data_IF_813118673956
#
_entry.id   IF_813118673956
#
_cell.length_a   1.000
_cell.length_b   1.000
_cell.length_c   1.000
_cell.angle_alpha   90.00
_cell.angle_beta   90.00
_cell.angle_gamma   90.00
#
_symmetry.space_group_name_H-M   'P 1'
#
loop_
_entity.id
_entity.type
_entity.pdbx_description
1 polymer ?
#
# COMPACT_ATOMS: atom_id res chain seq x y z
N UNK A 1 52.97 68.62 -1.40
CA UNK A 1 52.38 67.63 -1.55
C UNK A 1 51.69 66.79 -0.39
N UNK A 2 50.62 66.66 -0.85
CA UNK A 2 49.22 65.78 0.25
C UNK A 2 48.95 64.39 -0.42
N UNK A 3 49.21 63.51 0.88
CA UNK A 3 48.84 61.89 -0.03
C UNK A 3 47.44 61.82 0.48
N UNK A 4 46.99 61.43 -0.61
CA UNK A 4 45.24 61.20 -0.19
C UNK A 4 45.31 59.54 -0.04
N UNK A 5 44.49 59.26 0.79
CA UNK A 5 44.86 57.88 1.32
C UNK A 5 43.03 57.57 1.07
N UNK A 6 43.07 56.57 0.23
CA UNK A 6 42.11 56.05 -0.28
C UNK A 6 41.70 54.94 0.50
N UNK A 7 40.19 55.21 1.35
CA UNK A 7 39.77 53.89 2.07
C UNK A 7 38.71 53.17 1.44
N UNK A 8 38.95 51.90 0.99
CA UNK A 8 37.98 51.28 0.52
C UNK A 8 37.09 50.57 1.85
N UNK A 9 36.09 50.52 1.46
CA UNK A 9 35.20 49.93 2.47
C UNK A 9 34.72 49.02 1.75
N UNK A 10 35.10 47.74 2.33
CA UNK A 10 34.39 46.76 1.51
C UNK A 10 33.34 46.37 2.15
N UNK A 11 32.22 46.48 1.32
CA UNK A 11 30.50 46.12 2.15
C UNK A 11 30.57 44.52 2.19
N UNK A 12 30.97 44.21 3.13
CA UNK A 12 30.42 42.39 2.69
C UNK A 12 29.55 42.41 3.25
N UNK A 13 28.46 42.12 1.71
CA UNK A 13 26.70 41.45 2.08
C UNK A 13 26.63 40.26 2.14
N UNK A 14 26.32 39.95 3.82
CA UNK A 14 25.96 38.57 4.25
C UNK A 14 24.58 38.54 3.39
N UNK A 15 24.27 37.87 2.56
CA UNK A 15 23.37 37.08 2.02
C UNK A 15 23.15 36.18 3.01
N UNK A 16 22.09 36.21 3.79
CA UNK A 16 21.54 35.29 4.44
C UNK A 16 20.80 34.19 3.50
N UNK A 17 21.14 33.31 3.05
CA UNK A 17 20.12 32.42 2.37
C UNK A 17 19.09 31.57 2.92
N UNK A 18 18.24 32.53 3.44
CA UNK A 18 17.02 31.06 4.37
C UNK A 18 16.32 30.55 3.37
N UNK A 19 16.90 29.33 3.60
CA UNK A 19 16.57 27.98 2.96
C UNK A 19 15.12 27.37 3.91
N UNK A 20 14.18 28.33 3.26
CA UNK A 20 12.83 27.88 3.62
C UNK A 20 12.81 26.48 3.70
N UNK A 21 12.64 25.36 4.14
CA UNK A 21 12.52 24.44 3.71
C UNK A 21 10.60 24.19 3.60
N UNK A 22 10.22 24.31 2.43
CA UNK A 22 8.92 23.96 2.16
C UNK A 22 8.82 22.61 3.09
N UNK A 23 7.70 22.85 4.20
CA UNK A 23 6.90 21.53 4.33
C UNK A 23 6.15 21.50 3.15
N UNK A 24 6.71 20.00 3.03
CA UNK A 24 5.81 19.48 1.64
C UNK A 24 4.23 18.65 2.28
N UNK A 25 3.47 19.84 2.49
CA UNK A 25 2.05 19.42 2.73
C UNK A 25 1.63 18.13 1.85
N UNK A 26 1.90 17.03 1.60
CA UNK A 26 1.80 16.34 0.74
C UNK A 26 0.28 15.57 1.61
N UNK A 27 -0.30 16.48 0.26
CA UNK A 27 -2.10 16.48 0.46
C UNK A 27 -2.44 14.69 -0.18
N UNK A 28 -3.16 14.19 1.46
CA UNK A 28 -3.66 13.15 1.33
C UNK A 28 -4.70 13.09 0.66
N UNK A 29 -4.12 11.88 -0.85
CA UNK A 29 -5.25 11.68 -2.15
C UNK A 29 -6.05 10.85 -1.42
N UNK A 30 -5.58 10.06 -0.43
CA UNK A 30 -7.16 9.21 0.14
C UNK A 30 -7.47 9.82 1.49
N UNK A 31 -8.46 10.82 1.73
CA UNK A 31 -8.19 10.95 3.45
C UNK A 31 -9.24 10.34 3.80
N UNK A 32 -9.63 10.26 5.13
CA UNK A 32 -10.43 9.56 6.00
C UNK A 32 -11.77 9.51 5.46
N UNK A 33 -12.21 8.48 5.25
CA UNK A 33 -13.93 8.17 4.89
C UNK A 33 -14.73 7.16 6.17
N UNK A 34 -14.04 7.10 7.39
CA UNK A 34 -14.62 5.88 8.12
C UNK A 34 -16.23 6.64 8.18
N UNK A 35 -16.67 7.44 8.55
CA UNK A 35 -17.94 7.75 8.70
C UNK A 35 -18.86 7.40 7.57
N UNK A 36 -18.37 7.23 6.01
CA UNK A 36 -19.27 7.01 4.80
C UNK A 36 -19.50 5.02 5.27
N UNK A 37 -20.93 5.53 4.48
CA UNK A 37 -21.34 4.19 4.41
C UNK A 37 -21.33 3.10 2.95
N UNK A 38 -20.67 2.23 3.31
CA UNK A 38 -20.60 1.15 1.73
C UNK A 38 -20.95 -0.42 1.95
N UNK A 39 -21.03 -0.70 0.26
CA UNK A 39 -21.92 -1.86 0.68
C UNK A 39 -20.68 -3.07 1.09
N UNK A 40 -21.71 -4.38 1.10
CA UNK A 40 -20.87 -4.97 2.04
C UNK A 40 -19.68 -5.76 1.02
N UNK A 41 -18.65 -6.22 1.45
CA UNK A 41 -17.28 -6.88 1.05
C UNK A 41 -18.44 -7.60 -0.35
N UNK A 42 -19.09 -8.82 -0.09
CA UNK A 42 -19.35 -9.83 -0.80
C UNK A 42 -20.32 -9.08 -1.96
N UNK A 43 -20.99 -7.89 -1.67
CA UNK A 43 -22.12 -7.09 -2.84
C UNK A 43 -20.89 -6.61 -3.37
N UNK A 44 -19.72 -5.56 -3.23
CA UNK A 44 -19.34 -5.04 -3.97
C UNK A 44 -18.50 -6.36 -4.75
N UNK A 45 -17.66 -7.40 -4.28
CA UNK A 45 -17.16 -8.30 -4.56
C UNK A 45 -17.93 -8.89 -6.32
N UNK A 46 -18.81 -8.93 -6.43
CA UNK A 46 -20.19 -8.84 -7.42
C UNK A 46 -19.90 -8.01 -7.96
N UNK A 47 -19.97 -6.69 -7.73
CA UNK A 47 -19.79 -5.77 -8.92
C UNK A 47 -18.71 -5.40 -9.54
N UNK A 48 -17.80 -5.85 -8.89
CA UNK A 48 -16.54 -5.29 -9.26
C UNK A 48 -16.13 -6.14 -10.60
N UNK A 49 -15.69 -5.40 -11.56
CA UNK A 49 -15.28 -5.88 -13.11
C UNK A 49 -13.96 -7.27 -13.08
N UNK A 50 -14.29 -8.44 -12.84
CA UNK A 50 -13.09 -9.57 -13.02
C UNK A 50 -12.15 -9.55 -13.77
N UNK A 51 -12.06 -8.80 -14.70
CA UNK A 51 -10.51 -8.06 -15.28
C UNK A 51 -9.45 -7.67 -14.10
N UNK A 52 -10.16 -6.53 -13.10
CA UNK A 52 -9.10 -5.95 -12.22
C UNK A 52 -8.94 -7.24 -11.30
N UNK A 53 -10.21 -7.75 -10.36
CA UNK A 53 -9.91 -8.65 -9.93
C UNK A 53 -11.00 -10.33 -9.54
N UNK A 54 -10.24 -11.31 -9.59
CA UNK A 54 -11.47 -12.78 -9.67
C UNK A 54 -10.17 -13.64 -8.95
N UNK A 55 -11.19 -14.31 -7.45
CA UNK A 55 -11.09 -15.42 -7.06
C UNK A 55 -10.42 -16.33 -8.16
N UNK A 56 -9.00 -17.07 -7.77
CA UNK A 56 -9.06 -18.70 -8.38
C UNK A 56 -10.32 -19.38 -8.48
N UNK A 57 -10.67 -20.53 -9.54
CA UNK A 57 -12.02 -21.25 -9.59
C UNK A 57 -11.92 -22.04 -9.16
N UNK A 58 -10.58 -22.31 -8.56
CA UNK A 58 -10.41 -23.43 -7.59
C UNK A 58 -9.60 -23.29 -6.20
N UNK A 59 -10.11 -21.75 -5.49
CA UNK A 59 -9.58 -21.80 -4.38
C UNK A 59 -9.83 -22.57 -3.23
N UNK A 60 -8.46 -22.95 -2.93
CA UNK A 60 -8.27 -23.66 -1.59
C UNK A 60 -8.48 -22.78 -0.49
N UNK A 61 -8.39 -21.56 -0.40
CA UNK A 61 -8.70 -20.60 0.68
C UNK A 61 -9.11 -18.73 -0.37
N UNK A 62 -9.69 -18.49 0.03
CA UNK A 62 -10.32 -17.12 -0.60
C UNK A 62 -11.07 -15.81 1.46
N UNK A 63 -10.54 -14.96 0.99
CA UNK A 63 -10.70 -13.89 1.98
C UNK A 63 -11.25 -12.86 0.89
N UNK A 64 -12.31 -12.22 1.85
CA UNK A 64 -13.37 -10.79 1.23
C UNK A 64 -13.40 -10.04 2.46
N UNK A 65 -12.98 -8.87 2.52
CA UNK A 65 -13.54 -7.97 4.21
C UNK A 65 -13.62 -6.71 3.24
N UNK A 66 -14.43 -5.73 4.10
CA UNK A 66 -13.87 -4.33 4.18
C UNK A 66 -13.64 -3.84 5.58
N UNK A 67 -12.14 -3.07 5.37
CA UNK A 67 -11.92 -3.06 6.81
C UNK A 67 -10.87 -1.79 6.25
N UNK A 68 -10.51 -1.14 7.73
CA UNK A 68 -9.86 0.15 7.52
C UNK A 68 -8.18 0.10 6.62
N UNK A 69 -7.72 1.19 6.47
CA UNK A 69 -6.60 0.82 5.53
C UNK A 69 -5.44 0.22 6.27
N UNK A 70 -4.79 0.90 7.71
CA UNK A 70 -4.76 0.45 8.46
C UNK A 70 -4.14 -1.20 9.18
N UNK A 71 -5.47 -1.69 9.15
CA UNK A 71 -5.79 -3.23 9.30
C UNK A 71 -4.99 -4.65 7.96
N UNK A 72 -4.86 -3.27 6.64
CA UNK A 72 -3.96 -4.19 5.53
C UNK A 72 -3.27 -5.13 5.52
N UNK A 73 -1.96 -4.27 6.96
CA UNK A 73 -0.73 -5.45 7.19
C UNK A 73 -1.05 -6.75 7.73
N UNK A 74 -1.96 -5.87 8.91
CA UNK A 74 -2.81 -7.42 9.40
C UNK A 74 -3.08 -9.05 8.99
N UNK A 75 -4.15 -8.24 7.77
CA UNK A 75 -4.99 -9.44 6.99
C UNK A 75 -4.06 -9.59 5.88
N UNK A 76 -3.33 -8.93 5.73
CA UNK A 76 -2.12 -9.92 4.30
C UNK A 76 -1.15 -10.85 5.03
N UNK A 77 -0.90 -10.62 6.40
CA UNK A 77 0.21 -11.14 7.31
C UNK A 77 -1.20 -12.55 7.50
N UNK A 78 -2.31 -12.61 7.72
CA UNK A 78 -3.21 -13.52 8.13
C UNK A 78 -3.06 -14.21 7.15
N UNK A 79 -3.30 -13.84 5.93
CA UNK A 79 -3.59 -14.37 4.57
C UNK A 79 -2.28 -15.53 4.29
N UNK A 80 -0.99 -14.39 4.33
CA UNK A 80 0.27 -15.45 3.94
C UNK A 80 0.34 -16.40 5.38
N UNK A 81 0.14 -16.39 6.25
CA UNK A 81 0.63 -17.43 7.63
C UNK A 81 -0.48 -18.85 7.38
N UNK A 82 -1.87 -18.03 6.62
CA UNK A 82 -2.34 -19.33 6.44
C UNK A 82 -2.14 -20.57 5.02
N UNK A 83 -1.66 -19.70 4.25
CA UNK A 83 -0.92 -20.14 2.62
C UNK A 83 0.27 -20.57 2.38
N UNK A 84 0.88 -19.94 3.63
CA UNK A 84 2.23 -20.48 3.50
C UNK A 84 3.02 -20.98 4.40
N UNK A 85 3.87 -22.01 3.95
CA UNK A 85 4.47 -22.90 5.02
C UNK A 85 5.76 -21.99 5.63
N UNK A 86 5.84 -21.60 6.68
CA UNK A 86 6.78 -20.77 6.95
C UNK A 86 7.32 -19.66 6.40
N UNK A 87 6.61 -18.79 5.55
CA UNK A 87 6.90 -17.13 5.59
C UNK A 87 7.16 -16.40 6.49
N UNK A 88 8.13 -16.00 7.56
CA UNK A 88 8.08 -14.75 7.99
C UNK A 88 8.53 -13.04 7.25
N UNK A 89 7.46 -12.73 7.02
CA UNK A 89 7.15 -11.81 6.40
C UNK A 89 7.00 -10.27 6.88
N UNK A 90 7.07 -9.68 7.42
CA UNK A 90 6.79 -8.42 8.26
C UNK A 90 6.92 -7.59 7.19
N UNK A 91 6.12 -6.94 6.23
CA UNK A 91 5.44 -5.97 5.42
C UNK A 91 5.10 -4.83 6.41
N UNK A 92 6.30 -4.09 6.75
CA UNK A 92 5.82 -2.60 7.05
C UNK A 92 5.28 -1.71 6.03
N UNK A 93 3.95 -1.96 5.72
CA UNK A 93 3.55 0.27 5.16
C UNK A 93 3.15 1.02 5.76
N UNK A 94 4.42 2.24 5.33
CA UNK A 94 3.82 3.32 5.39
C UNK A 94 3.67 4.10 4.18
N UNK A 95 2.37 3.85 3.61
CA UNK A 95 1.75 5.00 2.25
C UNK A 95 1.13 6.07 2.88
N UNK A 96 2.17 7.28 2.78
CA UNK A 96 1.70 8.81 3.23
C UNK A 96 1.10 9.47 2.45
N UNK A 97 0.07 8.74 1.28
CA UNK A 97 -1.00 8.96 0.73
C UNK A 97 -2.59 8.75 1.28
N UNK A 98 -2.18 7.72 1.85
CA UNK A 98 -3.47 7.18 2.28
C UNK A 98 -3.67 7.41 3.76
N UNK A 99 -4.72 7.68 4.51
CA UNK A 99 -5.33 7.93 5.74
C UNK A 99 -5.51 6.44 5.84
N UNK A 100 -4.95 6.10 7.35
CA UNK A 100 -5.05 5.00 8.04
C UNK A 100 -6.44 5.04 8.54
N UNK A 101 -7.55 5.66 8.36
CA UNK A 101 -8.96 5.40 8.54
C UNK A 101 -9.58 5.40 7.21
N UNK A 102 -9.24 5.33 6.30
CA UNK A 102 -9.61 4.58 4.98
C UNK A 102 -10.64 3.30 4.88
N UNK A 103 -11.80 3.14 4.66
CA UNK A 103 -12.13 2.20 4.16
C UNK A 103 -11.62 1.96 2.80
N UNK A 104 -11.55 0.21 3.27
CA UNK A 104 -11.19 -0.33 1.80
C UNK A 104 -11.74 -2.07 1.72
N UNK A 105 -11.45 -2.19 0.88
CA UNK A 105 -11.98 -3.78 0.55
C UNK A 105 -10.83 -4.69 -0.02
N UNK A 106 -10.75 -5.48 1.30
CA UNK A 106 -9.64 -6.59 1.20
C UNK A 106 -9.63 -8.08 0.20
N UNK A 107 -9.14 -8.00 -0.70
CA UNK A 107 -9.48 -9.79 -1.40
C UNK A 107 -8.48 -10.35 -1.39
N UNK A 108 -8.60 -11.87 -1.24
CA UNK A 108 -7.36 -12.52 -1.28
C UNK A 108 -7.67 -13.64 -1.80
N UNK A 109 -6.70 -14.57 -2.68
CA UNK A 109 -7.21 -16.06 -3.18
C UNK A 109 -6.16 -16.79 -3.00
N UNK A 110 -6.14 -18.03 -2.71
CA UNK A 110 -4.90 -18.87 -2.62
C UNK A 110 -5.83 -20.22 -3.71
N UNK A 111 -4.41 -20.65 -4.31
CA UNK A 111 -4.89 -22.03 -4.82
C UNK A 111 -3.87 -22.81 -4.80
N UNK A 112 -3.89 -24.38 -4.89
CA UNK A 112 -2.58 -24.94 -4.65
C UNK A 112 -3.20 -26.11 -5.52
N UNK A 113 -2.00 -26.71 -6.52
CA UNK A 113 -2.42 -28.46 -6.85
C UNK A 113 -1.28 -29.18 -6.34
N UNK A 114 -0.63 -30.58 -6.77
CA UNK A 114 0.44 -31.15 -6.23
C UNK A 114 2.08 -30.89 -6.20
N UNK A 115 2.09 -29.62 -7.32
CA UNK A 115 3.38 -29.12 -6.98
C UNK A 115 3.67 -27.77 -7.43
N UNK A 116 2.40 -26.88 -7.29
CA UNK A 116 2.31 -25.36 -7.64
C UNK A 116 1.32 -24.72 -6.28
N UNK A 117 1.66 -23.71 -5.76
CA UNK A 117 0.69 -22.53 -5.06
C UNK A 117 0.59 -21.27 -6.09
N UNK A 118 -0.64 -21.29 -6.06
CA UNK A 118 -1.16 -19.51 -6.55
C UNK A 118 -1.65 -18.85 -5.43
N UNK A 119 -0.58 -17.38 -4.63
CA UNK A 119 -1.23 -16.52 -4.35
C UNK A 119 -1.27 -15.31 -4.59
N UNK A 120 -2.73 -14.50 -4.36
CA UNK A 120 -2.56 -13.30 -5.34
C UNK A 120 -3.44 -12.19 -3.81
N UNK A 121 -3.77 -10.95 -4.14
CA UNK A 121 -4.66 -10.37 -2.87
C UNK A 121 -4.40 -9.11 -3.81
N UNK A 122 -5.70 -8.02 -3.69
CA UNK A 122 -5.98 -6.55 -3.84
C UNK A 122 -6.19 -5.76 -2.75
N UNK A 123 -5.77 -4.32 -2.56
CA UNK A 123 -6.76 -3.68 -1.45
C UNK A 123 -7.17 -2.74 -2.84
N UNK A 124 -8.43 -2.72 -2.67
CA UNK A 124 -9.30 -1.12 -3.62
C UNK A 124 -9.84 -0.23 -2.60
N UNK A 125 -9.99 0.99 -2.94
CA UNK A 125 -10.58 1.65 -2.15
C UNK A 125 -12.16 1.95 -2.40
N UNK A 126 -12.75 1.79 -1.21
CA UNK A 126 -14.12 1.52 -1.42
C UNK A 126 -15.18 3.09 -1.56
N UNK A 127 -14.57 3.87 -1.81
CA UNK A 127 -15.51 5.15 -2.01
C UNK A 127 -14.88 5.60 -4.00
N UNK A 128 -13.35 5.66 -4.08
CA UNK A 128 -13.28 5.29 -5.38
C UNK A 128 -13.25 4.42 -6.48
N UNK A 129 -13.29 3.24 -5.54
CA UNK A 129 -13.15 1.81 -6.70
C UNK A 129 -11.94 1.83 -7.37
N UNK A 130 -10.88 2.55 -6.70
CA UNK A 130 -9.35 2.30 -7.41
C UNK A 130 -8.91 1.25 -6.59
N UNK A 131 -7.91 0.10 -7.74
CA UNK A 131 -6.67 -0.27 -7.03
C UNK A 131 -5.75 0.59 -6.18
N UNK A 132 -5.26 0.41 -4.85
CA UNK A 132 -4.23 0.94 -4.21
C UNK A 132 -3.47 -0.10 -3.62
N UNK A 133 -3.27 -1.11 -3.91
CA UNK A 133 -2.58 -2.25 -3.80
C UNK A 133 -2.72 -3.56 -4.59
N UNK A 134 -1.68 -4.09 -4.92
CA UNK A 134 -2.03 -5.81 -5.26
C UNK A 134 -0.59 -6.60 -5.14
N UNK A 135 -0.69 -7.52 -4.89
CA UNK A 135 0.74 -8.89 -4.77
C UNK A 135 -0.50 -9.84 -5.32
N UNK A 136 0.96 -10.76 -6.11
CA UNK A 136 0.92 -11.76 -6.69
C UNK A 136 2.35 -12.66 -6.48
N UNK A 137 1.92 -14.06 -5.70
CA UNK A 137 2.75 -15.18 -5.44
C UNK A 137 2.47 -16.22 -6.27
N UNK A 138 3.78 -16.93 -6.67
CA UNK A 138 3.71 -18.72 -7.31
C UNK A 138 4.61 -18.97 -6.84
N UNK A 139 4.68 -20.28 -6.45
CA UNK A 139 5.84 -21.28 -6.06
C UNK A 139 5.64 -22.28 -7.06
N UNK A 140 6.72 -23.00 -6.71
CA UNK A 140 6.42 -24.34 -7.63
C UNK A 140 8.12 -25.19 -6.72
N UNK A 141 7.35 -26.74 -6.09
CA UNK A 141 7.63 -27.64 -5.57
C UNK A 141 8.55 -28.76 -6.41
N UNK A 142 10.00 -28.83 -6.71
CA UNK A 142 10.32 -29.51 -7.51
C UNK A 142 10.12 -31.05 -7.07
N UNK A 143 9.82 -31.32 -5.42
CA UNK A 143 9.44 -32.40 -4.71
C UNK A 143 7.95 -32.21 -3.91
N UNK A 144 7.13 -33.19 -4.26
CA UNK A 144 5.44 -32.64 -4.13
C UNK A 144 5.58 -33.23 -2.48
N UNK A 145 6.71 -33.70 -2.11
CA UNK A 145 6.83 -34.52 -0.55
C UNK A 145 7.46 -33.19 0.50
N UNK A 146 8.39 -32.02 -0.26
CA UNK A 146 7.96 -31.18 0.68
C UNK A 146 7.26 -29.89 0.79
N UNK A 147 6.10 -29.94 1.35
CA UNK A 147 5.37 -29.50 1.14
C UNK A 147 5.11 -29.83 3.14
#
# INVERSE_FOLDING_TARGET
>A
MKKMMCIIFSLCFFMHLSTTYAESNTKLNYPSNRNKLFVSEDVFYEQLDKKIYKEYNNAAYSVRKKILFKEVPDEEFSFLQKTAVGCRSSVVFQDSFIHPDRQVYFFASFSQNEADEFRKYIVIDAETKKELREGKSYHHYDNPYEK
#
